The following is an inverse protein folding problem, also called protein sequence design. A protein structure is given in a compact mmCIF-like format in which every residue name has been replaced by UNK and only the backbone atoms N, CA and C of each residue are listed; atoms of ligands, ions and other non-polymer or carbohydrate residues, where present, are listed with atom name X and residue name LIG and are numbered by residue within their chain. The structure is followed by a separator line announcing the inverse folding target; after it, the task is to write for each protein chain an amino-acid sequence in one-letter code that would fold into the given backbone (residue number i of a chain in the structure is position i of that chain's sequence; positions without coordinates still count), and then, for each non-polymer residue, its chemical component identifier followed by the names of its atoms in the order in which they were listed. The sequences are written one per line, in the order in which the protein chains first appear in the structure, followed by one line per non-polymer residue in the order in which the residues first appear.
data_IF_071153274927
#
_entry.id   IF_071153274927
#
_cell.length_a   1.000
_cell.length_b   1.000
_cell.length_c   1.000
_cell.angle_alpha   90.00
_cell.angle_beta   90.00
_cell.angle_gamma   90.00
#
_symmetry.space_group_name_H-M   'P 1'
#
loop_
_entity.id
_entity.type
_entity.pdbx_description
1 polymer ?
#
# COMPACT_ATOMS: atom_id res chain seq x y z
N UNK A 1 -24.63 8.52 18.75
CA UNK A 1 -24.45 7.69 18.13
C UNK A 1 -23.75 6.29 19.42
N UNK A 2 -24.43 5.43 19.83
CA UNK A 2 -24.39 4.62 20.08
C UNK A 2 -22.36 4.09 19.65
N UNK A 3 -21.46 3.90 20.73
CA UNK A 3 -19.96 3.05 20.01
C UNK A 3 -20.26 2.00 19.34
N UNK A 4 -21.37 1.05 19.61
CA UNK A 4 -21.56 -0.16 19.05
C UNK A 4 -22.11 0.43 17.36
N UNK A 5 -23.18 1.02 17.67
CA UNK A 5 -23.94 1.46 16.43
C UNK A 5 -22.46 2.31 15.55
N UNK A 6 -21.55 2.78 15.42
CA UNK A 6 -20.99 3.97 14.98
C UNK A 6 -19.46 2.55 14.96
N UNK A 7 -19.12 1.41 15.33
CA UNK A 7 -18.57 0.47 15.66
C UNK A 7 -19.47 -0.30 13.80
N UNK A 8 -20.10 -0.72 13.90
CA UNK A 8 -20.90 -1.75 13.20
C UNK A 8 -20.50 -1.08 11.90
N UNK A 9 -20.97 -0.18 11.73
CA UNK A 9 -21.39 1.16 10.62
C UNK A 9 -19.72 1.23 9.56
N UNK A 10 -18.91 1.45 10.53
CA UNK A 10 -17.06 1.05 10.42
C UNK A 10 -17.17 -0.65 9.66
N UNK A 11 -17.72 -1.27 10.30
CA UNK A 11 -17.06 -2.91 10.11
C UNK A 11 -18.00 -3.07 8.92
N UNK A 12 -19.14 -2.29 8.63
CA UNK A 12 -20.13 -2.43 7.03
C UNK A 12 -19.20 -1.78 5.61
N UNK A 13 -18.60 -0.43 6.34
CA UNK A 13 -17.72 0.56 5.29
C UNK A 13 -16.93 -0.59 4.47
N UNK A 14 -15.95 -1.22 6.12
CA UNK A 14 -14.38 -1.97 5.60
C UNK A 14 -14.99 -3.11 4.66
N UNK A 15 -16.08 -4.10 4.36
CA UNK A 15 -16.79 -4.84 3.70
C UNK A 15 -17.15 -4.34 2.63
N UNK A 16 -17.27 -3.16 2.41
CA UNK A 16 -17.86 -2.59 1.04
C UNK A 16 -16.48 -2.64 0.83
N UNK A 17 -15.59 -1.66 1.26
CA UNK A 17 -14.31 -1.18 1.01
C UNK A 17 -13.34 -2.18 0.80
N UNK A 18 -13.54 -3.33 1.11
CA UNK A 18 -12.76 -4.47 0.83
C UNK A 18 -13.19 -4.85 -0.89
N UNK A 19 -14.82 -5.11 -1.09
CA UNK A 19 -15.23 -5.21 -2.35
C UNK A 19 -14.05 -4.54 -3.25
N UNK A 20 -14.36 -3.25 -3.15
CA UNK A 20 -14.00 -2.14 -3.72
C UNK A 20 -12.49 -2.35 -4.05
N UNK A 21 -11.61 -2.42 -3.30
CA UNK A 21 -10.38 -2.96 -3.30
C UNK A 21 -9.83 -3.98 -4.46
N UNK A 22 -11.27 -5.26 -4.33
CA UNK A 22 -11.26 -6.08 -5.05
C UNK A 22 -11.27 -5.99 -6.56
N UNK A 23 -12.29 -5.24 -6.60
CA UNK A 23 -12.52 -5.10 -7.86
C UNK A 23 -11.47 -4.09 -8.55
N UNK A 24 -11.08 -3.16 -7.79
CA UNK A 24 -10.07 -2.07 -8.34
C UNK A 24 -8.89 -2.84 -8.80
N UNK A 25 -8.28 -3.60 -7.82
CA UNK A 25 -7.43 -4.77 -8.09
C UNK A 25 -6.97 -5.69 -9.55
N UNK A 26 -8.55 -6.17 -9.41
CA UNK A 26 -9.00 -6.90 -10.65
C UNK A 26 -9.10 -6.41 -11.56
N UNK A 27 -9.46 -4.74 -11.95
CA UNK A 27 -9.73 -4.15 -13.19
C UNK A 27 -8.43 -3.60 -13.33
N UNK A 28 -7.07 -3.30 -12.29
CA UNK A 28 -6.46 -3.16 -13.06
C UNK A 28 -5.19 -4.03 -13.30
N UNK A 29 -5.01 -5.11 -12.74
CA UNK A 29 -4.36 -6.31 -13.33
C UNK A 29 -5.20 -7.40 -14.64
N UNK A 30 -6.54 -6.72 -14.73
CA UNK A 30 -6.58 -7.22 -15.94
C UNK A 30 -6.26 -5.96 -17.53
N UNK A 31 -6.66 -4.95 -17.11
CA UNK A 31 -5.84 -3.93 -18.12
C UNK A 31 -4.60 -4.21 -18.22
N UNK A 32 -3.89 -4.64 -17.08
CA UNK A 32 -2.45 -4.48 -17.14
C UNK A 32 -2.31 -5.59 -18.05
N UNK A 33 -2.58 -6.42 -17.98
CA UNK A 33 -2.63 -8.27 -18.64
C UNK A 33 -3.33 -8.30 -19.66
N UNK A 34 -4.22 -7.44 -19.84
CA UNK A 34 -5.46 -7.95 -21.25
C UNK A 34 -6.27 -8.69 -21.07
N UNK A 35 -6.61 -9.38 -19.72
CA UNK A 35 -7.28 -10.77 -19.43
C UNK A 35 -8.96 -9.81 -19.21
N UNK A 36 -9.60 -10.81 -19.41
CA UNK A 36 -10.62 -10.33 -18.68
C UNK A 36 -10.90 -10.33 -17.65
N UNK A 37 -12.15 -9.89 -16.82
CA UNK A 37 -12.57 -9.82 -15.48
C UNK A 37 -13.26 -11.11 -15.21
N UNK A 38 -13.45 -11.68 -16.06
CA UNK A 38 -13.78 -13.60 -15.81
C UNK A 38 -12.72 -14.26 -16.19
N UNK A 39 -11.36 -14.02 -16.04
CA UNK A 39 -10.48 -15.12 -15.92
C UNK A 39 -10.01 -15.55 -14.45
N UNK A 40 -10.29 -16.86 -14.18
CA UNK A 40 -10.08 -17.66 -13.14
C UNK A 40 -8.58 -16.87 -12.43
N UNK A 41 -7.46 -16.82 -12.93
CA UNK A 41 -6.65 -15.81 -12.33
C UNK A 41 -6.61 -14.62 -11.93
N UNK A 42 -7.72 -13.53 -12.12
CA UNK A 42 -8.16 -12.34 -11.34
C UNK A 42 -8.79 -12.55 -10.13
N UNK A 43 -9.62 -14.16 -10.36
CA UNK A 43 -10.32 -14.28 -8.83
C UNK A 43 -9.12 -14.68 -8.01
N UNK A 44 -8.17 -16.07 -8.10
CA UNK A 44 -7.43 -16.03 -7.33
C UNK A 44 -6.39 -14.80 -6.61
N UNK A 45 -6.18 -14.30 -7.90
CA UNK A 45 -5.41 -12.98 -7.31
C UNK A 45 -5.97 -12.12 -6.03
N UNK A 46 -7.08 -11.73 -6.13
CA UNK A 46 -7.89 -11.23 -5.35
C UNK A 46 -8.48 -11.97 -4.23
N UNK A 47 -8.65 -13.36 -4.12
CA UNK A 47 -8.52 -14.40 -2.67
C UNK A 47 -6.74 -14.18 -2.06
N UNK A 48 -6.16 -14.02 -3.17
CA UNK A 48 -4.63 -14.07 -2.06
C UNK A 48 -4.89 -12.73 -1.82
N UNK A 49 -4.92 -12.07 -1.77
CA UNK A 49 -5.26 -10.33 -1.30
C UNK A 49 -5.92 -10.57 0.19
N UNK A 50 -7.11 -11.50 -0.45
CA UNK A 50 -7.79 -11.58 1.26
C UNK A 50 -6.95 -12.59 1.95
N UNK A 51 -5.78 -13.15 1.86
CA UNK A 51 -5.41 -13.84 2.81
C UNK A 51 -4.40 -13.12 3.93
N UNK A 52 -4.41 -11.65 3.83
CA UNK A 52 -3.68 -10.83 4.52
C UNK A 52 -4.28 -11.10 5.71
N UNK A 53 -3.68 -11.43 7.05
CA UNK A 53 -3.92 -10.90 8.43
C UNK A 53 -4.29 -9.45 8.47
N UNK A 54 -4.17 -8.57 8.25
CA UNK A 54 -4.12 -7.03 8.52
C UNK A 54 -5.51 -6.26 7.78
N UNK A 55 -6.59 -7.63 6.75
CA UNK A 55 -7.38 -7.04 6.35
C UNK A 55 -8.52 -7.64 7.53
N UNK A 56 -8.85 -8.91 7.99
CA UNK A 56 -9.54 -9.02 8.83
C UNK A 56 -9.23 -8.36 10.52
N UNK A 57 -8.15 -7.78 10.40
CA UNK A 57 -7.50 -6.78 11.81
C UNK A 57 -8.09 -5.60 11.33
N UNK A 58 -8.54 -5.20 10.07
CA UNK A 58 -8.72 -3.59 9.78
C UNK A 58 -10.12 -3.93 10.41
N UNK A 59 -11.06 -4.75 9.70
CA UNK A 59 -12.49 -5.31 10.04
C UNK A 59 -12.56 -5.00 11.39
N UNK A 60 -12.11 -5.80 12.32
CA UNK A 60 -12.21 -6.04 13.73
C UNK A 60 -12.16 -5.10 14.73
N UNK A 61 -10.78 -4.03 14.41
CA UNK A 61 -10.83 -3.06 15.13
C UNK A 61 -11.35 -1.97 14.57
N UNK A 62 -11.96 -1.86 13.39
CA UNK A 62 -13.07 -0.76 13.13
C UNK A 62 -11.83 0.59 12.71
N UNK A 63 -10.96 0.26 12.28
CA UNK A 63 -9.74 1.05 11.65
C UNK A 63 -9.83 1.04 9.84
N UNK A 64 -9.57 2.49 9.44
CA UNK A 64 -9.61 2.69 8.38
C UNK A 64 -8.91 2.51 7.22
N UNK A 65 -7.52 2.00 7.04
CA UNK A 65 -6.72 1.58 6.43
C UNK A 65 -7.20 0.84 4.60
N UNK A 66 -8.16 -0.01 5.09
CA UNK A 66 -8.76 -0.43 3.80
C UNK A 66 -9.81 0.49 3.09
N UNK A 67 -10.44 1.94 3.70
CA UNK A 67 -11.24 2.56 3.18
C UNK A 67 -9.73 3.74 2.16
N UNK A 68 -8.67 4.05 2.38
CA UNK A 68 -7.46 4.63 2.34
C UNK A 68 -7.20 3.58 1.12
N UNK A 69 -6.72 2.43 1.42
CA UNK A 69 -6.38 1.68 0.23
C UNK A 69 -6.95 1.87 -1.02
N UNK A 70 -8.76 1.54 -0.83
CA UNK A 70 -9.80 1.69 -1.84
C UNK A 70 -9.38 3.19 -2.60
N UNK A 71 -9.44 4.11 -1.62
CA UNK A 71 -8.72 5.66 -2.54
C UNK A 71 -7.87 5.46 -3.40
N UNK A 72 -6.78 4.87 -2.97
CA UNK A 72 -5.52 4.37 -3.65
C UNK A 72 -5.66 3.82 -5.15
N UNK A 73 -6.37 3.18 -4.80
CA UNK A 73 -6.56 1.70 -6.35
C UNK A 73 -7.86 2.38 -7.06
N UNK A 74 -8.71 3.01 -6.21
CA UNK A 74 -9.59 3.71 -6.97
C UNK A 74 -9.69 4.70 -8.00
N UNK A 75 -8.57 5.55 -7.34
CA UNK A 75 -7.76 7.07 -8.18
C UNK A 75 -7.53 6.18 -9.18
N UNK A 76 -5.83 4.51 -9.33
CA UNK A 76 -5.47 4.55 -10.23
C UNK A 76 -5.96 4.07 -11.31
N UNK A 77 -7.00 3.10 -11.09
CA UNK A 77 -7.78 2.60 -12.18
C UNK A 77 -8.77 3.59 -12.81
N UNK A 78 -9.49 4.35 -11.69
CA UNK A 78 -10.67 5.81 -12.68
C UNK A 78 -9.60 6.45 -13.16
N UNK A 79 -8.24 6.59 -13.01
CA UNK A 79 -7.70 7.34 -13.95
C UNK A 79 -7.21 7.06 -15.72
N UNK A 80 -6.67 5.69 -14.95
CA UNK A 80 -6.47 4.95 -16.15
C UNK A 80 -7.63 4.92 -17.37
N UNK A 81 -8.70 4.60 -16.91
CA UNK A 81 -9.84 5.05 -17.54
C UNK A 81 -10.37 6.55 -18.18
N UNK A 82 -9.86 7.60 -17.82
CA UNK A 82 -9.87 8.71 -18.29
C UNK A 82 -10.36 9.41 -17.41
N UNK A 83 -11.54 9.09 -16.32
CA UNK A 83 -12.87 9.42 -15.47
C UNK A 83 -11.23 10.15 -13.93
N UNK A 84 -11.15 11.11 -14.69
CA UNK A 84 -10.39 12.20 -14.16
C UNK A 84 -11.06 12.72 -12.84
N UNK A 85 -12.06 13.22 -12.90
CA UNK A 85 -13.31 13.87 -11.83
C UNK A 85 -13.07 12.60 -10.90
N UNK A 86 -13.52 11.70 -11.20
CA UNK A 86 -14.00 10.21 -10.10
C UNK A 86 -12.56 10.32 -9.62
N UNK A 87 -11.33 9.98 -10.35
CA UNK A 87 -10.29 9.69 -9.64
C UNK A 87 -9.86 10.75 -8.87
N UNK A 88 -10.01 11.71 -9.04
CA UNK A 88 -9.79 13.28 -8.14
C UNK A 88 -10.81 12.57 -6.98
N UNK A 89 -12.37 12.42 -6.68
CA UNK A 89 -12.73 12.13 -5.57
C UNK A 89 -11.87 10.85 -4.75
N UNK A 90 -11.51 9.90 -5.72
CA UNK A 90 -10.73 8.90 -4.75
C UNK A 90 -9.57 9.02 -4.04
N UNK A 91 -8.72 10.61 -4.17
CA UNK A 91 -7.66 10.90 -3.54
C UNK A 91 -8.10 11.11 -2.39
N UNK A 92 -9.15 11.95 -2.01
CA UNK A 92 -10.20 12.79 -1.37
C UNK A 92 -10.25 11.44 0.03
N UNK A 93 -11.17 10.19 -0.49
CA UNK A 93 -11.37 9.64 0.37
C UNK A 93 -9.72 8.26 0.62
N UNK A 94 -8.56 8.51 -0.14
CA UNK A 94 -7.28 7.82 0.30
C UNK A 94 -6.86 8.65 1.33
N UNK A 95 -6.97 10.10 0.90
CA UNK A 95 -6.33 11.17 2.44
C UNK A 95 -6.75 11.07 3.75
N UNK A 96 -7.94 10.16 3.97
CA UNK A 96 -8.26 9.58 5.36
C UNK A 96 -6.91 9.36 5.80
N UNK A 97 -6.69 8.10 5.71
CA UNK A 97 -4.75 8.13 6.22
C UNK A 97 -4.16 8.08 5.48
N UNK A 98 -3.19 9.11 5.72
CA UNK A 98 -2.26 9.96 4.32
C UNK A 98 -0.65 9.22 4.65
N UNK A 99 -0.83 8.13 5.72
CA UNK A 99 0.09 7.35 5.65
C UNK A 99 0.57 5.93 4.89
N UNK A 100 -0.84 5.76 4.60
CA UNK A 100 -1.23 4.91 3.55
C UNK A 100 -1.01 5.39 1.96
N UNK A 101 -1.60 6.17 1.96
CA UNK A 101 -1.58 7.78 0.58
C UNK A 101 -0.79 8.07 0.03
N UNK A 102 0.28 8.67 1.14
CA UNK A 102 1.19 9.82 0.21
C UNK A 102 1.95 9.10 -0.62
N UNK A 103 2.67 8.03 -0.20
CA UNK A 103 3.38 7.06 -1.46
C UNK A 103 3.17 7.34 -3.24
N UNK A 104 1.60 6.21 -2.65
CA UNK A 104 1.12 5.62 -4.05
C UNK A 104 0.62 6.70 -4.80
N UNK A 105 0.16 7.80 -4.09
CA UNK A 105 -0.89 9.21 -4.89
C UNK A 105 0.49 9.92 -5.13
N UNK A 106 1.71 10.31 -4.88
CA UNK A 106 2.44 10.79 -5.00
C UNK A 106 3.17 10.28 -6.58
N UNK A 107 3.15 9.15 -6.32
CA UNK A 107 3.66 8.57 -7.46
C UNK A 107 2.31 8.60 -8.80
N UNK A 108 1.04 8.27 -8.48
CA UNK A 108 0.68 8.39 -9.69
C UNK A 108 0.19 9.83 -9.95
N UNK A 109 0.12 10.82 -9.35
CA UNK A 109 0.44 12.39 -9.82
C UNK A 109 1.66 12.40 -10.86
N UNK A 110 2.70 12.11 -10.44
CA UNK A 110 3.78 12.59 -11.61
C UNK A 110 4.09 11.77 -12.16
N UNK A 111 3.32 10.25 -12.15
CA UNK A 111 3.30 9.49 -13.58
C UNK A 111 2.40 9.94 -14.51
N UNK A 112 1.33 10.15 -14.05
CA UNK A 112 0.01 10.79 -14.62
C UNK A 112 -0.01 11.64 -15.67
N UNK A 113 1.20 12.41 -15.30
CA UNK A 113 1.73 13.95 -16.01
C UNK A 113 0.31 14.53 -16.17
N UNK A 114 -0.82 15.04 -15.42
CA UNK A 114 -1.95 15.55 -15.92
C UNK A 114 -2.09 16.38 -14.62
N UNK A 115 -1.83 17.65 -15.24
CA UNK A 115 -1.81 18.67 -14.22
C UNK A 115 -3.72 19.04 -13.76
N UNK A 116 -4.68 18.90 -15.25
CA UNK A 116 -5.71 18.24 -14.79
C UNK A 116 -6.25 17.75 -13.55
N UNK A 117 -5.78 16.48 -13.15
CA UNK A 117 -5.76 15.67 -12.41
C UNK A 117 -5.48 16.01 -10.80
N UNK A 118 -4.06 16.82 -11.28
CA UNK A 118 -3.35 17.35 -9.90
C UNK A 118 -4.29 18.59 -9.01
N UNK A 119 -4.66 19.35 -10.32
CA UNK A 119 -5.38 20.77 -9.79
C UNK A 119 -7.10 20.21 -9.64
N UNK A 120 -7.95 19.54 -10.22
CA UNK A 120 -8.96 18.94 -9.56
C UNK A 120 -8.74 18.31 -8.31
N UNK A 121 -7.79 17.14 -8.01
CA UNK A 121 -7.41 16.04 -6.62
C UNK A 121 -7.00 17.67 -5.63
N UNK A 122 -6.30 18.47 -5.65
CA UNK A 122 -6.20 19.77 -5.10
C UNK A 122 -6.95 20.09 -4.62
N UNK A 123 -8.06 20.42 -5.20
CA UNK A 123 -9.01 21.41 -5.52
C UNK A 123 -10.31 20.47 -3.85
N UNK A 124 -10.38 19.62 -4.47
CA UNK A 124 -11.63 18.67 -3.63
C UNK A 124 -10.46 18.40 -2.42
N UNK A 125 -9.37 17.88 -2.65
CA UNK A 125 -8.89 18.00 -0.95
C UNK A 125 -8.99 19.07 -0.08
N UNK A 126 -8.30 20.33 -0.64
CA UNK A 126 -8.75 21.87 0.21
C UNK A 126 -9.93 21.99 0.47
N UNK A 127 -11.31 21.72 -0.10
CA UNK A 127 -12.47 21.26 -0.03
C UNK A 127 -12.97 20.84 0.90
N UNK A 128 -12.48 20.07 1.26
CA UNK A 128 -12.89 18.28 2.06
C UNK A 128 -12.25 18.91 3.66
N UNK A 129 -10.93 19.56 3.40
CA UNK A 129 -9.64 19.61 4.23
C UNK A 129 -10.94 21.56 5.32
N UNK A 130 -11.30 22.22 4.53
CA UNK A 130 -12.19 23.74 5.04
C UNK A 130 -13.38 23.08 5.47
N UNK A 131 -14.18 21.92 4.90
CA UNK A 131 -15.31 21.35 5.58
C UNK A 131 -15.10 21.16 7.10
N UNK A 132 -14.43 19.60 7.36
CA UNK A 132 -13.72 19.49 8.08
C UNK A 132 -13.34 20.59 9.60
N UNK A 133 -12.68 21.59 8.98
CA UNK A 133 -12.37 22.79 9.42
C UNK A 133 -13.36 23.66 10.41
N UNK A 134 -14.31 23.86 9.05
CA UNK A 134 -15.65 24.34 9.78
C UNK A 134 -16.60 23.68 10.98
N UNK A 135 -16.35 22.82 10.59
CA UNK A 135 -17.71 21.67 11.26
C UNK A 135 -16.82 21.15 12.75
N UNK A 136 -15.30 21.55 12.83
CA UNK A 136 -14.76 21.07 13.72
C UNK A 136 -14.74 22.86 14.40
N UNK A 137 -15.41 23.75 13.78
CA UNK A 137 -15.44 24.88 14.82
C UNK A 137 -14.14 25.79 14.90
N UNK A 138 -13.19 25.13 14.25
CA UNK A 138 -11.62 25.53 14.11
C UNK A 138 -11.36 25.88 12.65
N UNK A 139 -11.65 27.64 12.11
CA UNK A 139 -11.40 27.91 11.20
C UNK A 139 -9.70 27.77 10.69
N UNK A 140 -8.81 27.50 11.26
CA UNK A 140 -7.58 27.04 10.97
C UNK A 140 -7.26 26.14 10.37
N UNK A 141 -7.01 25.57 8.72
CA UNK A 141 -6.50 23.86 8.43
C UNK A 141 -5.05 23.54 9.41
N UNK A 142 -4.30 24.30 9.22
CA UNK A 142 -3.00 24.43 9.92
C UNK A 142 -3.08 23.67 11.42
N UNK A 143 -3.96 24.57 12.22
CA UNK A 143 -4.17 23.92 13.59
C UNK A 143 -4.49 22.61 13.56
N UNK A 144 -6.06 22.67 12.89
CA UNK A 144 -6.20 20.85 13.08
C UNK A 144 -5.38 20.11 12.54
N UNK A 145 -4.66 20.05 11.48
CA UNK A 145 -3.50 19.11 10.82
C UNK A 145 -2.28 18.84 12.15
N UNK A 146 -2.08 20.20 12.34
CA UNK A 146 -1.01 20.40 13.72
C UNK A 146 -1.37 19.16 15.08
N UNK A 147 -2.60 20.01 15.52
CA UNK A 147 -3.41 19.39 16.65
C UNK A 147 -3.46 17.66 16.51
N UNK A 148 -4.09 17.28 15.22
CA UNK A 148 -4.09 15.59 15.11
C UNK A 148 -2.50 14.99 14.95
N UNK A 149 -1.80 15.88 14.61
CA UNK A 149 -0.58 14.97 14.45
C UNK A 149 0.09 15.19 15.64
N UNK A 150 -0.38 16.11 16.37
CA UNK A 150 0.62 15.94 17.95
C UNK A 150 -0.45 15.10 19.04
N UNK A 151 -1.25 14.85 18.76
CA UNK A 151 -2.24 14.08 19.11
C UNK A 151 -1.73 12.65 19.09
N UNK A 152 -2.27 12.34 17.87
CA UNK A 152 -1.69 11.31 17.20
C UNK A 152 -0.14 10.44 17.69
N UNK A 153 0.77 11.31 17.64
CA UNK A 153 2.15 11.31 18.00
C UNK A 153 2.41 10.86 19.56
N UNK A 154 1.25 11.12 20.51
CA UNK A 154 1.55 11.73 21.53
C UNK A 154 0.82 10.14 22.37
N UNK A 155 0.25 9.15 21.21
CA UNK A 155 -0.14 7.95 22.03
C UNK A 155 0.59 6.93 22.15
N UNK A 156 0.33 6.58 23.70
CA UNK A 156 1.68 5.03 23.47
C UNK A 156 1.26 3.94 22.59
N UNK A 157 0.02 3.72 21.69
CA UNK A 157 -0.23 3.26 20.77
C UNK A 157 0.49 2.84 19.22
N UNK A 158 1.33 4.79 19.03
CA UNK A 158 1.45 5.20 18.22
C UNK A 158 3.61 5.38 18.34
N UNK A 159 4.18 5.00 19.38
CA UNK A 159 5.09 4.58 19.77
C UNK A 159 6.12 3.98 18.58
N UNK A 160 6.97 4.37 18.10
CA UNK A 160 7.99 4.28 17.30
C UNK A 160 8.45 1.95 17.20
N UNK A 161 8.65 1.91 18.50
CA UNK A 161 8.84 0.16 18.66
C UNK A 161 7.07 -0.69 18.39
N UNK A 162 6.14 0.27 18.30
CA UNK A 162 5.16 -0.35 17.61
C UNK A 162 4.38 -0.39 16.49
N UNK A 163 5.11 0.59 15.30
CA UNK A 163 5.44 0.55 14.01
C UNK A 163 5.93 -0.44 13.54
N UNK A 164 5.90 -0.70 12.28
CA UNK A 164 6.29 -1.49 11.11
C UNK A 164 7.35 -0.60 10.34
N UNK A 165 8.24 -1.71 9.51
CA UNK A 165 9.29 -0.64 8.72
C UNK A 165 10.35 -0.18 9.30
N UNK A 166 10.97 0.77 9.28
CA UNK A 166 12.27 1.61 9.23
C UNK A 166 12.13 1.66 10.68
N UNK A 167 10.84 2.46 10.93
CA UNK A 167 10.22 2.90 12.48
C UNK A 167 10.89 1.68 13.30
N UNK A 168 10.41 0.51 13.21
CA UNK A 168 10.98 -0.83 14.19
C UNK A 168 12.24 -0.72 14.46
N UNK A 169 13.11 -0.41 13.21
CA UNK A 169 14.54 -0.70 13.65
C UNK A 169 15.32 0.10 14.23
N UNK A 170 14.67 1.66 13.51
CA UNK A 170 15.57 3.01 14.13
C UNK A 170 15.05 2.74 15.67
N UNK A 171 14.00 2.32 16.35
CA UNK A 171 13.66 2.31 17.53
C UNK A 171 14.22 1.01 18.61
N UNK A 172 14.92 0.22 17.71
CA UNK A 172 15.77 -0.34 18.40
C UNK A 172 17.09 -0.17 18.69
N UNK A 173 17.48 0.61 17.80
CA UNK A 173 18.51 1.73 17.80
C UNK A 173 18.64 2.61 18.34
N UNK A 174 17.34 2.98 19.06
CA UNK A 174 17.18 4.22 20.36
C UNK A 174 17.12 5.56 19.59
N UNK A 175 16.59 5.33 18.25
CA UNK A 175 16.76 6.89 17.03
C UNK A 175 15.14 6.78 16.90
N UNK A 176 14.63 8.09 18.26
CA UNK A 176 13.20 7.89 18.65
C UNK A 176 12.55 9.10 17.53
N UNK A 177 13.31 10.26 17.90
CA UNK A 177 12.69 11.47 17.17
C UNK A 177 12.89 12.05 16.00
N UNK A 178 14.09 12.11 15.44
CA UNK A 178 13.95 12.19 13.75
C UNK A 178 13.56 11.08 12.83
N UNK A 179 13.02 10.12 12.95
CA UNK A 179 12.65 9.12 12.28
C UNK A 179 11.14 9.61 11.56
N UNK A 180 10.18 10.12 12.48
CA UNK A 180 9.06 10.49 12.13
C UNK A 180 8.93 11.71 10.89
N UNK A 181 10.02 12.42 10.83
CA UNK A 181 10.25 12.97 9.23
C UNK A 181 11.30 12.86 8.53
N UNK A 182 12.70 11.83 8.80
CA UNK A 182 13.37 11.39 8.01
C UNK A 182 13.05 10.31 7.34
N UNK A 183 12.27 8.90 7.82
CA UNK A 183 12.10 7.81 7.08
C UNK A 183 10.75 8.22 5.94
N UNK A 184 9.54 9.14 6.05
CA UNK A 184 9.03 9.10 5.04
C UNK A 184 9.50 10.09 3.88
N UNK A 185 11.06 11.03 4.71
CA UNK A 185 11.53 11.82 3.15
C UNK A 185 12.10 10.78 2.48
N UNK A 186 12.92 10.10 2.86
CA UNK A 186 13.55 8.96 2.39
C UNK A 186 12.58 8.14 1.70
N UNK A 187 10.94 7.84 1.88
CA UNK A 187 10.29 7.15 0.89
C UNK A 187 10.24 8.34 -0.08
N UNK A 188 9.51 9.44 0.15
CA UNK A 188 9.59 10.32 -1.00
C UNK A 188 10.59 10.43 -1.93
N UNK A 189 11.70 10.74 -1.75
CA UNK A 189 12.94 10.52 -2.70
C UNK A 189 12.88 9.93 -2.81
N UNK A 190 13.06 7.97 -2.74
CA UNK A 190 13.19 7.61 -3.63
C UNK A 190 12.01 6.97 -4.52
N UNK A 191 10.66 7.39 -4.19
CA UNK A 191 9.35 7.45 -4.84
C UNK A 191 9.90 8.07 -6.22
N UNK A 192 10.50 9.26 -5.94
CA UNK A 192 11.00 10.23 -6.92
C UNK A 192 11.85 9.99 -7.69
N UNK A 193 12.73 9.13 -7.28
CA UNK A 193 13.92 8.69 -8.03
C UNK A 193 13.48 7.72 -8.84
N UNK A 194 12.73 6.70 -8.73
CA UNK A 194 12.05 5.50 -9.11
C UNK A 194 11.13 6.25 -10.57
N UNK A 195 10.49 7.02 -10.10
CA UNK A 195 9.77 8.00 -11.09
C UNK A 195 9.97 8.27 -12.31
N UNK A 196 11.62 9.20 -11.73
CA UNK A 196 12.45 9.93 -12.72
C UNK A 196 13.25 8.82 -13.63
N UNK A 197 13.52 7.86 -12.95
CA UNK A 197 14.35 6.61 -13.70
C UNK A 197 12.86 6.23 -14.65
N UNK A 198 12.23 5.87 -14.25
CA UNK A 198 10.50 5.23 -15.50
C UNK A 198 10.47 6.10 -16.43
N UNK A 199 10.20 7.59 -16.12
CA UNK A 199 10.23 8.57 -17.18
C UNK A 199 11.64 8.79 -18.54
N UNK A 200 12.54 8.81 -17.24
CA UNK A 200 14.20 8.49 -18.65
C UNK A 200 13.98 7.40 -19.30
N UNK A 201 13.21 5.81 -18.62
CA UNK A 201 13.60 5.02 -19.40
C UNK A 201 12.77 4.96 -20.64
N UNK A 202 11.33 6.05 -20.58
CA UNK A 202 10.22 5.56 -21.08
C UNK A 202 9.59 4.18 -20.76
N UNK A 203 10.05 3.36 -19.71
CA UNK A 203 9.20 2.32 -19.30
C UNK A 203 7.98 2.51 -18.48
N UNK A 204 7.78 3.85 -18.06
CA UNK A 204 6.51 4.04 -17.14
C UNK A 204 5.55 5.17 -17.47
N UNK A 205 5.29 4.82 -18.46
CA UNK A 205 3.78 5.51 -19.66
C UNK A 205 2.56 4.34 -18.82
N UNK A 206 1.74 5.30 -17.79
CA UNK A 206 0.72 4.86 -17.83
C UNK A 206 -0.65 4.42 -19.00
N UNK A 207 -0.22 5.52 -20.14
CA UNK A 207 -0.44 5.22 -21.35
C UNK A 207 -1.04 4.26 -22.35
N UNK A 208 0.49 3.23 -21.67
CA UNK A 208 0.91 2.02 -22.96
C UNK A 208 0.47 0.67 -21.92
N UNK A 209 -0.69 1.38 -21.25
CA UNK A 209 -1.83 0.01 -20.37
C UNK A 209 -2.81 -0.90 -21.52
N UNK A 210 -2.31 -0.42 -22.70
CA UNK A 210 -2.96 -1.39 -23.58
C UNK A 210 -2.38 -1.57 -25.00
N UNK A 211 -1.38 -1.17 -25.72
CA UNK A 211 -0.56 -1.33 -26.49
C UNK A 211 0.61 -1.77 -26.65
N UNK A 212 1.45 -2.45 -25.73
CA UNK A 212 2.92 -2.85 -25.41
C UNK A 212 2.63 -4.34 -25.74
N UNK A 213 4.02 -4.58 -25.98
CA UNK A 213 3.74 -5.94 -25.92
C UNK A 213 3.96 -6.75 -24.41
N UNK A 214 3.85 -7.84 -24.17
CA UNK A 214 3.48 -8.22 -23.14
C UNK A 214 4.14 -8.45 -21.68
N UNK A 215 6.04 -8.03 -22.38
CA UNK A 215 6.64 -7.94 -21.37
C UNK A 215 6.80 -6.57 -20.28
N UNK A 216 6.05 -5.52 -21.40
CA UNK A 216 5.89 -4.08 -20.65
C UNK A 216 5.04 -3.70 -20.02
N UNK A 217 3.80 -5.10 -19.75
CA UNK A 217 2.32 -5.13 -19.30
C UNK A 217 2.85 -5.54 -17.72
N UNK A 218 3.78 -6.21 -17.53
CA UNK A 218 4.20 -7.29 -16.00
C UNK A 218 4.78 -6.33 -15.34
N UNK A 219 5.82 -6.09 -16.69
CA UNK A 219 7.01 -4.80 -15.77
C UNK A 219 5.96 -3.79 -15.21
N UNK A 220 5.05 -2.94 -15.91
CA UNK A 220 4.37 -1.51 -15.76
C UNK A 220 3.66 -1.96 -14.31
N UNK A 221 3.07 -3.27 -14.42
CA UNK A 221 1.95 -3.95 -13.06
C UNK A 221 3.22 -3.95 -11.62
N UNK A 222 4.37 -4.42 -12.12
CA UNK A 222 5.39 -4.61 -10.88
C UNK A 222 5.66 -3.06 -10.62
N UNK A 223 5.89 -2.37 -11.45
CA UNK A 223 6.55 -0.83 -11.12
C UNK A 223 5.22 -0.01 -10.38
N UNK A 224 3.79 -0.51 -10.82
CA UNK A 224 2.69 0.01 -9.84
C UNK A 224 2.42 -0.41 -8.41
N UNK A 225 3.24 -1.31 -8.33
CA UNK A 225 2.92 -2.16 -6.70
C UNK A 225 3.88 -1.31 -6.20
N UNK A 226 5.43 -0.87 -6.21
CA UNK A 226 5.99 -0.57 -5.51
C UNK A 226 6.38 0.59 -4.57
N UNK A 227 5.55 1.71 -4.98
CA UNK A 227 5.08 2.38 -3.76
C UNK A 227 4.12 2.12 -2.55
N UNK A 228 3.60 1.00 -3.03
CA UNK A 228 2.59 0.41 -1.61
C UNK A 228 3.58 -0.61 -1.10
N UNK A 229 4.94 -1.22 -1.32
CA UNK A 229 5.51 -1.96 -0.89
C UNK A 229 6.41 -0.66 -0.21
N UNK A 230 6.95 0.76 -0.37
CA UNK A 230 7.48 1.31 -0.08
C UNK A 230 6.72 2.03 1.35
N UNK A 231 5.49 2.69 1.15
CA UNK A 231 4.94 2.71 2.44
C UNK A 231 4.92 1.82 3.20
N UNK A 232 4.65 0.37 3.37
CA UNK A 232 5.16 -0.29 4.59
C UNK A 232 6.88 0.22 5.03
N UNK A 233 7.57 0.21 4.15
CA UNK A 233 8.73 -0.12 4.72
C UNK A 233 9.09 1.83 5.57
N UNK A 234 8.87 2.45 4.62
CA UNK A 234 9.28 4.01 4.77
C UNK A 234 8.03 5.03 5.93
N UNK A 235 6.69 4.38 6.16
CA UNK A 235 5.86 5.24 6.33
C UNK A 235 5.29 4.62 7.75
N UNK A 236 4.71 5.37 9.25
CA UNK A 236 4.46 4.95 9.99
C UNK A 236 3.05 4.02 10.17
N UNK A 237 3.35 2.69 9.76
CA UNK A 237 1.86 1.76 9.74
C UNK A 237 2.10 1.23 11.06
N UNK A 238 1.02 0.32 11.32
CA UNK A 238 1.12 -0.56 12.33
C UNK A 238 -0.10 -2.00 11.66
N UNK A 239 0.39 -3.33 12.58
CA UNK A 239 0.51 -4.79 11.38
C UNK A 239 -1.07 -4.72 10.41
N UNK A 240 -2.13 -3.89 10.88
CA UNK A 240 -3.43 -3.78 10.03
C UNK A 240 -3.24 -2.84 8.93
N UNK A 241 -2.26 -2.20 8.33
CA UNK A 241 -2.34 -1.50 7.65
C UNK A 241 -1.33 -1.94 6.36
N UNK A 242 -0.72 -3.18 6.42
CA UNK A 242 -0.52 -4.23 5.50
C UNK A 242 -1.56 -4.49 5.06
N UNK A 243 -2.91 -4.47 4.90
CA UNK A 243 -3.42 -4.28 3.63
C UNK A 243 -2.70 -3.78 2.41
N UNK A 244 -2.10 -2.64 2.43
CA UNK A 244 -1.31 -2.01 0.86
C UNK A 244 -0.29 -2.98 0.38
N UNK A 245 -0.39 -4.57 1.46
CA UNK A 245 0.18 -5.67 -0.06
C UNK A 245 -1.07 -6.40 -0.56
N UNK A 246 -2.37 -5.73 -0.42
CA UNK A 246 -3.18 -6.47 -0.95
C UNK A 246 -3.19 -6.72 -2.99
N UNK A 247 -2.83 -5.40 -3.50
CA UNK A 247 -2.47 -5.11 -4.62
C UNK A 247 -1.18 -6.03 -5.15
N UNK A 248 -0.17 -6.32 -4.65
CA UNK A 248 1.20 -6.99 -4.66
C UNK A 248 0.84 -8.16 -4.55
N UNK A 249 -0.12 -8.95 -3.81
CA UNK A 249 -0.84 -10.52 -3.95
C UNK A 249 -1.37 -10.65 -5.13
N UNK A 250 -2.28 -9.77 -5.13
CA UNK A 250 -3.64 -10.16 -6.35
C UNK A 250 -2.08 -9.64 -7.80
N UNK A 251 -0.77 -9.11 -7.59
CA UNK A 251 -0.26 -9.10 -9.20
C UNK A 251 0.49 -10.26 -9.02
N UNK A 252 0.71 -11.28 -8.15
CA UNK A 252 1.44 -12.93 -7.92
C UNK A 252 0.56 -13.20 -9.17
N UNK A 253 -0.50 -13.89 -9.39
CA UNK A 253 -1.10 -14.55 -10.34
C UNK A 253 -0.36 -14.67 -11.92
N UNK A 254 0.28 -13.50 -12.44
CA UNK A 254 0.97 -13.19 -13.66
C UNK A 254 2.42 -13.61 -13.41
N UNK A 255 2.92 -13.99 -12.31
CA UNK A 255 4.36 -14.61 -11.74
C UNK A 255 4.45 -16.45 -12.23
N UNK A 256 5.71 -16.44 -12.75
CA UNK A 256 5.61 -17.88 -12.69
C UNK A 256 6.21 -18.42 -11.53
N UNK A 257 6.37 -19.62 -11.61
CA UNK A 257 6.07 -20.35 -10.69
C UNK A 257 7.32 -20.20 -9.59
N UNK A 258 8.50 -19.85 -10.53
CA UNK A 258 10.33 -20.12 -9.62
C UNK A 258 10.16 -18.23 -8.86
N UNK A 259 8.95 -17.32 -9.73
CA UNK A 259 9.10 -16.13 -9.03
C UNK A 259 8.41 -15.65 -7.98
N UNK A 260 7.24 -16.87 -7.85
CA UNK A 260 6.32 -17.03 -6.70
C UNK A 260 7.33 -17.59 -5.57
N UNK A 261 8.06 -18.60 -5.69
CA UNK A 261 8.86 -19.04 -5.08
C UNK A 261 9.65 -18.69 -4.22
N UNK A 262 10.30 -17.71 -5.17
CA UNK A 262 11.02 -16.14 -4.46
C UNK A 262 10.43 -15.59 -3.60
N UNK A 263 9.37 -15.00 -3.75
CA UNK A 263 8.66 -14.22 -2.95
C UNK A 263 8.10 -15.07 -1.71
N UNK A 264 7.56 -16.27 -1.85
CA UNK A 264 7.07 -16.70 -0.63
C UNK A 264 7.29 -16.31 0.50
N UNK A 265 8.75 -16.30 0.49
CA UNK A 265 9.25 -15.65 2.19
C UNK A 265 8.63 -14.47 2.71
N UNK A 266 9.02 -13.46 1.75
CA UNK A 266 8.88 -12.18 2.04
C UNK A 266 7.03 -11.73 2.62
N UNK A 267 6.17 -12.70 1.07
CA UNK A 267 4.35 -13.65 1.00
C UNK A 267 3.79 -13.56 2.62
N UNK A 268 4.41 -14.78 3.27
CA UNK A 268 4.23 -15.43 4.66
C UNK A 268 4.63 -14.50 5.60
N UNK A 269 5.70 -13.49 5.26
CA UNK A 269 6.19 -12.68 6.76
C UNK A 269 5.34 -11.35 6.92
N UNK A 270 4.89 -10.74 5.44
CA UNK A 270 3.61 -10.01 5.47
C UNK A 270 2.46 -10.27 6.09
N UNK A 271 1.74 -11.57 5.18
CA UNK A 271 0.32 -12.07 5.20
C UNK A 271 0.38 -12.22 6.60
N UNK A 272 0.94 -12.91 7.32
CA UNK A 272 0.95 -13.72 8.20
C UNK A 272 1.95 -13.67 9.96
N UNK A 273 2.64 -12.38 9.78
CA UNK A 273 3.76 -12.07 10.72
C UNK A 273 3.59 -12.59 12.07
N UNK A 274 2.70 -12.98 12.71
CA UNK A 274 2.60 -13.05 13.97
C UNK A 274 2.22 -14.58 14.13
N UNK A 275 1.47 -15.68 13.14
CA UNK A 275 1.49 -16.83 13.12
C UNK A 275 2.85 -17.44 12.81
N UNK A 276 4.17 -16.27 12.04
CA UNK A 276 5.16 -17.17 12.07
C UNK A 276 6.05 -16.71 12.99
N UNK A 277 6.08 -15.33 13.69
CA UNK A 277 6.71 -15.04 14.62
C UNK A 277 6.61 -16.14 16.16
N UNK A 278 5.01 -16.78 15.89
CA UNK A 278 4.86 -17.87 17.14
C UNK A 278 5.11 -19.16 17.00
N UNK A 279 5.39 -19.58 15.59
CA UNK A 279 5.60 -20.93 15.14
C UNK A 279 7.42 -20.91 15.47
N UNK A 280 8.29 -19.35 15.25
CA UNK A 280 9.73 -19.62 15.40
C UNK A 280 9.98 -19.44 16.78
N UNK A 281 8.84 -18.80 17.82
CA UNK A 281 9.39 -18.79 19.05
C UNK A 281 9.25 -19.93 19.71
N UNK A 282 7.97 -20.67 19.35
CA UNK A 282 8.05 -22.59 19.85
C UNK A 282 8.96 -23.70 19.35
N UNK A 283 9.80 -22.92 18.11
CA UNK A 283 11.09 -23.48 17.57
C UNK A 283 12.20 -23.17 18.64
N UNK A 284 12.32 -22.20 18.91
CA UNK A 284 13.53 -21.40 19.90
C UNK A 284 13.10 -21.85 21.18
N UNK A 285 12.12 -21.56 21.88
CA UNK A 285 12.14 -21.92 23.27
C UNK A 285 12.73 -22.65 23.60
N UNK A 286 12.96 -24.13 23.10
CA UNK A 286 13.62 -25.21 23.28
C UNK A 286 15.36 -25.10 23.62
N UNK A 287 15.77 -23.90 23.07
CA UNK A 287 17.06 -23.55 22.04
C UNK A 287 17.97 -22.64 22.83
N UNK A 288 17.17 -21.31 23.11
CA UNK A 288 17.54 -19.85 23.73
C UNK A 288 16.88 -19.03 24.60
N UNK A 289 17.19 -19.38 26.01
CA UNK A 289 16.19 -18.32 27.13
C UNK A 289 16.13 -16.79 26.97
N UNK A 290 15.34 -16.18 26.56
CA UNK A 290 15.27 -14.66 26.32
C UNK A 290 15.19 -13.93 25.00
N UNK A 291 14.80 -14.92 24.18
CA UNK A 291 14.56 -14.28 22.76
C UNK A 291 13.66 -14.20 22.29
N UNK A 292 12.79 -13.21 22.51
CA UNK A 292 11.37 -13.70 22.08
C UNK A 292 11.36 -12.45 20.25
N UNK A 293 10.66 -13.38 19.04
CA UNK A 293 10.79 -12.73 17.75
C UNK A 293 9.17 -12.00 17.68
N UNK A 294 8.99 -10.68 17.37
CA UNK A 294 7.67 -9.95 17.45
C UNK A 294 7.28 -10.35 15.47
N UNK A 295 5.36 -10.40 15.56
CA UNK A 295 5.50 -10.60 14.04
C UNK A 295 5.68 -8.86 13.66
N UNK A 296 5.80 -8.11 14.80
CA UNK A 296 6.47 -6.64 13.72
C UNK A 296 7.48 -6.63 13.16
N UNK A 297 8.30 -6.78 13.65
CA UNK A 297 9.85 -7.27 13.26
C UNK A 297 9.31 -8.53 11.90
N UNK A 298 8.97 -9.11 12.08
CA UNK A 298 8.92 -10.28 10.72
C UNK A 298 8.09 -9.46 9.72
N UNK A 299 7.19 -9.11 10.44
CA UNK A 299 6.35 -7.96 8.75
C UNK A 299 7.60 -7.07 7.78
N UNK A 300 8.02 -6.22 9.15
CA UNK A 300 9.23 -5.40 8.53
C UNK A 300 10.01 -6.08 7.42
N UNK A 301 10.57 -7.11 8.25
CA UNK A 301 11.87 -7.55 7.38
C UNK A 301 11.30 -7.94 6.01
N UNK A 302 9.70 -8.48 6.14
CA UNK A 302 9.14 -8.79 4.80
C UNK A 302 8.74 -7.99 4.06
N UNK A 303 8.58 -6.71 4.82
CA UNK A 303 8.56 -6.07 3.69
C UNK A 303 9.77 -5.29 2.94
N UNK A 304 10.58 -5.11 3.70
CA UNK A 304 11.92 -5.27 2.93
C UNK A 304 11.99 -6.18 1.99
N UNK A 305 12.36 -7.09 2.14
CA UNK A 305 12.35 -8.07 1.06
C UNK A 305 11.50 -8.05 0.22
N UNK A 306 9.99 -7.95 0.16
CA UNK A 306 9.75 -8.30 -1.13
C UNK A 306 9.75 -6.99 -2.15
N UNK A 307 9.91 -5.50 -1.25
CA UNK A 307 10.13 -4.50 -1.86
C UNK A 307 11.71 -4.95 -2.76
N UNK A 308 12.51 -5.73 -2.60
CA UNK A 308 13.86 -5.85 -2.82
C UNK A 308 13.47 -6.54 -4.20
N UNK A 309 12.81 -7.66 -3.87
CA UNK A 309 12.53 -8.85 -5.24
C UNK A 309 11.63 -8.42 -5.96
N UNK A 310 11.19 -7.30 -5.52
CA UNK A 310 9.95 -7.35 -6.53
C UNK A 310 10.48 -5.97 -7.40
N UNK A 311 11.11 -5.59 -7.06
CA UNK A 311 12.29 -4.56 -8.16
C UNK A 311 13.32 -5.09 -8.83
N UNK A 312 14.09 -5.99 -8.66
CA UNK A 312 15.50 -6.86 -9.13
C UNK A 312 14.50 -7.90 -10.01
N UNK A 313 12.93 -8.11 -9.77
CA UNK A 313 12.64 -8.40 -11.10
C UNK A 313 11.55 -7.76 -11.63
N UNK A 314 11.52 -6.49 -11.52
CA UNK A 314 10.88 -5.61 -12.50
C UNK A 314 11.91 -4.53 -13.47
N UNK A 315 13.20 -4.45 -12.56
CA UNK A 315 14.37 -4.18 -13.19
C UNK A 315 15.01 -5.30 -14.55
N UNK A 316 15.22 -6.56 -14.05
CA UNK A 316 16.08 -7.59 -14.53
C UNK A 316 14.81 -8.12 -15.54
N UNK A 317 13.40 -8.46 -15.24
CA UNK A 317 12.29 -9.21 -16.06
C UNK A 317 12.30 -9.14 -17.59
N UNK A 318 12.93 -7.84 -17.91
CA UNK A 318 12.58 -7.20 -19.38
C UNK A 318 14.14 -8.10 -20.04
N UNK A 319 14.08 -9.08 -19.86
CA UNK A 319 15.66 -9.94 -20.54
C UNK A 319 14.66 -11.62 -20.87
N UNK A 320 14.03 -11.92 -19.98
CA UNK A 320 14.01 -13.46 -20.00
C UNK A 320 12.49 -14.07 -19.40
N UNK A 321 11.57 -13.32 -18.86
CA UNK A 321 10.25 -13.84 -18.62
C UNK A 321 9.34 -14.27 -19.34
N UNK A 322 9.48 -13.72 -21.52
CA UNK A 322 8.60 -14.08 -22.09
C UNK A 322 9.31 -14.82 -23.09
N UNK A 323 10.79 -15.39 -22.79
CA UNK A 323 11.38 -16.51 -23.87
C UNK A 323 10.05 -17.65 -23.79
N UNK A 324 9.27 -17.78 -23.61
CA UNK A 324 8.59 -19.02 -23.32
C UNK A 324 6.97 -19.15 -23.37
N UNK A 325 6.69 -18.72 -24.30
CA UNK A 325 5.02 -19.15 -24.56
C UNK A 325 5.09 -20.84 -24.94
N UNK A 326 4.51 -21.68 -24.38
CA UNK A 326 4.48 -23.13 -25.26
C UNK A 326 3.33 -24.07 -23.86
#
# INVERSE_FOLDING_TARGET
FSWDIAKYFLDFLNLLFLLLIAFFSGGIVTKALNLTFYDGKIWVGMGLGCLISAVPAAIFTGQTPLIALAGCLGAIYLFQRGNVVIASLFVVIASIKPQIALLPIIYLFVMARSWRFLGVSSVFVTITILIISALGGDYNPFSIIQGSTTTHMSLAANAASRMSGLYWFMSQMGITHPITLISPALGLMLVLSLVFWLIKTERGRLDHFGNSEDKSKIQTLLFLTLPFCMTAIFMPLHGYDYVVFFIVLSSLVVMRGYFIALLLPGILLVARPDNVANLLNRLIDGYVTNTSVSGIMLGSLGAIYLTIVIMIIAIFASQKIVSTRY
#
